data_IF_411061135494
#
_entry.id   IF_411061135494
#
_cell.length_a   1.000
_cell.length_b   1.000
_cell.length_c   1.000
_cell.angle_alpha   90.00
_cell.angle_beta   90.00
_cell.angle_gamma   90.00
#
_symmetry.space_group_name_H-M   'P 1'
#
loop_
_entity.id
_entity.type
_entity.pdbx_description
1 polymer ?
#
# COMPACT_ATOMS: atom_id res chain seq x y z
N UNK A 1 -8.07 11.77 -5.97
CA UNK A 1 -7.07 10.05 -5.80
C UNK A 1 -7.40 8.68 -5.89
N UNK A 2 -7.16 8.21 -6.40
CA UNK A 2 -8.39 6.80 -6.47
C UNK A 2 -7.95 5.88 -5.00
N UNK A 3 -9.11 6.30 -3.98
CA UNK A 3 -8.48 5.86 -2.88
C UNK A 3 -9.31 4.45 -3.11
N UNK A 4 -10.01 4.04 -3.97
CA UNK A 4 -10.26 2.41 -4.06
C UNK A 4 -9.56 1.60 -4.17
N UNK A 5 -8.79 1.25 -5.77
CA UNK A 5 -7.69 1.02 -6.10
C UNK A 5 -6.71 0.95 -4.71
N UNK A 6 -6.01 1.92 -4.40
CA UNK A 6 -5.06 2.37 -2.91
C UNK A 6 -5.39 0.89 -2.25
N UNK A 7 -6.84 1.12 -1.78
CA UNK A 7 -7.22 -0.03 -0.28
C UNK A 7 -7.42 -1.09 -1.10
N UNK A 8 -7.85 -1.44 -2.06
CA UNK A 8 -7.73 -2.86 -3.06
C UNK A 8 -5.79 -3.78 -2.71
N UNK A 9 -5.38 -2.75 -3.60
CA UNK A 9 -3.96 -2.74 -3.53
C UNK A 9 -3.31 -3.49 -1.73
N UNK A 10 -3.41 -2.42 -1.01
CA UNK A 10 -3.07 -2.74 0.70
C UNK A 10 -3.73 -4.06 1.31
N UNK A 11 -5.33 -4.17 0.76
CA UNK A 11 -5.54 -5.30 1.16
C UNK A 11 -5.84 -6.94 0.08
N UNK A 12 -5.06 -6.26 -0.20
CA UNK A 12 -4.24 -7.41 -1.65
C UNK A 12 -5.64 -8.09 -2.39
N UNK A 13 -6.35 -7.36 -2.75
CA UNK A 13 -7.50 -7.89 -3.53
C UNK A 13 -7.44 -7.96 -4.78
N UNK A 14 -7.68 -8.77 -5.61
CA UNK A 14 -7.80 -8.39 -7.15
C UNK A 14 -8.91 -7.15 -7.27
N UNK A 15 -7.91 -6.03 -8.37
CA UNK A 15 -8.34 -5.40 -8.71
C UNK A 15 -7.92 -5.04 -10.02
N UNK A 16 -8.92 -4.33 -10.73
CA UNK A 16 -8.06 -3.24 -12.20
C UNK A 16 -7.69 -2.10 -11.74
N UNK A 17 -6.25 -1.81 -12.64
CA UNK A 17 -6.26 -0.62 -12.63
C UNK A 17 -6.38 0.62 -13.42
N UNK A 18 -5.48 1.57 -13.37
CA UNK A 18 -6.72 2.56 -14.35
C UNK A 18 -6.22 2.51 -15.87
N UNK A 19 -5.19 1.49 -15.88
CA UNK A 19 -4.78 1.27 -17.90
C UNK A 19 -5.73 0.00 -17.89
N UNK A 20 -6.47 -0.77 -16.90
CA UNK A 20 -7.80 -1.72 -17.50
C UNK A 20 -6.52 -2.94 -17.24
N UNK A 21 -5.09 -3.06 -16.29
CA UNK A 21 -4.74 -4.04 -16.10
C UNK A 21 -5.13 -4.90 -14.81
N UNK A 22 -5.77 -6.09 -15.37
CA UNK A 22 -5.59 -7.03 -13.75
C UNK A 22 -4.44 -7.10 -12.63
N UNK A 23 -4.75 -6.73 -12.12
CA UNK A 23 -3.60 -6.99 -10.30
C UNK A 23 -4.69 -8.00 -9.67
N UNK A 24 -3.66 -9.19 -9.95
CA UNK A 24 -4.09 -10.17 -9.23
C UNK A 24 -3.74 -10.20 -7.85
N UNK A 25 -4.90 -11.14 -7.17
CA UNK A 25 -4.40 -10.88 -5.49
C UNK A 25 -2.93 -12.13 -5.64
N UNK A 26 -1.95 -11.62 -4.12
CA UNK A 26 -0.79 -12.20 -3.84
C UNK A 26 -1.15 -13.74 -3.32
N UNK A 27 -0.57 -14.45 -3.84
CA UNK A 27 -0.94 -16.20 -3.19
C UNK A 27 0.88 -16.46 -2.24
N UNK A 28 0.35 -17.13 -1.45
CA UNK A 28 1.07 -17.68 -0.33
C UNK A 28 2.36 -18.86 -1.47
N UNK A 29 3.89 -18.14 -1.00
CA UNK A 29 4.65 -18.95 -1.79
C UNK A 29 5.06 -20.55 -1.67
N UNK A 30 5.68 -21.20 -2.32
CA UNK A 30 6.14 -22.75 -1.62
C UNK A 30 7.04 -22.15 -0.46
N UNK A 31 7.24 -23.61 0.59
CA UNK A 31 8.35 -23.35 1.30
C UNK A 31 9.52 -23.20 0.94
N UNK A 32 10.52 -22.75 1.86
CA UNK A 32 12.04 -22.93 1.64
C UNK A 32 12.13 -24.10 0.86
N UNK A 33 13.19 -24.96 0.21
CA UNK A 33 14.14 -25.98 -0.16
C UNK A 33 14.28 -26.65 1.24
N UNK A 34 14.12 -28.27 0.61
CA UNK A 34 14.26 -29.23 1.47
C UNK A 34 15.66 -29.17 2.08
N UNK A 35 16.69 -28.82 1.31
CA UNK A 35 18.05 -28.76 1.41
C UNK A 35 18.48 -27.06 2.13
N UNK A 36 17.47 -26.38 3.21
CA UNK A 36 17.69 -25.37 3.49
C UNK A 36 18.14 -25.88 5.01
N UNK A 37 19.38 -24.84 4.93
CA UNK A 37 20.57 -24.80 6.29
C UNK A 37 19.58 -24.76 7.32
N UNK A 38 18.90 -23.79 7.51
CA UNK A 38 17.63 -23.26 8.43
C UNK A 38 17.04 -24.52 9.04
N UNK A 39 16.80 -25.61 8.21
CA UNK A 39 15.75 -26.51 8.12
C UNK A 39 14.08 -25.85 8.17
N UNK A 40 13.97 -25.02 7.84
CA UNK A 40 12.78 -24.27 8.09
C UNK A 40 11.04 -24.96 7.92
N UNK A 41 11.32 -25.86 6.93
CA UNK A 41 10.26 -26.81 6.61
C UNK A 41 9.88 -27.39 7.73
N UNK A 42 10.62 -27.80 8.52
CA UNK A 42 10.91 -28.96 10.00
C UNK A 42 10.18 -28.06 11.02
N UNK A 43 10.56 -26.64 11.15
CA UNK A 43 10.37 -25.74 12.26
C UNK A 43 8.98 -25.21 12.10
N UNK A 44 8.40 -24.91 11.05
CA UNK A 44 6.97 -23.99 10.53
C UNK A 44 6.50 -24.84 9.45
N UNK A 45 5.00 -25.00 9.85
CA UNK A 45 4.28 -25.68 9.49
C UNK A 45 3.48 -24.87 8.30
N UNK A 46 2.91 -25.36 6.92
CA UNK A 46 2.48 -24.61 6.31
C UNK A 46 1.44 -24.30 6.47
N UNK A 47 0.39 -24.82 7.44
CA UNK A 47 -1.00 -24.57 8.42
C UNK A 47 -0.93 -23.02 9.32
N UNK A 48 0.90 -22.59 10.00
CA UNK A 48 1.21 -21.80 10.16
C UNK A 48 0.99 -20.50 9.87
N UNK A 49 2.34 -20.90 8.60
CA UNK A 49 2.45 -20.05 7.45
C UNK A 49 1.17 -19.59 6.77
N UNK A 50 -0.13 -20.12 6.69
CA UNK A 50 -1.09 -19.31 6.55
C UNK A 50 -1.54 -18.56 7.43
N UNK A 51 -1.86 -19.05 8.11
CA UNK A 51 -2.33 -17.98 9.46
C UNK A 51 -1.58 -16.79 9.63
N UNK A 52 -0.27 -16.90 9.13
CA UNK A 52 0.74 -15.72 9.38
C UNK A 52 0.33 -14.63 8.30
N UNK A 53 -0.20 -15.45 7.40
CA UNK A 53 -0.03 -14.67 5.60
C UNK A 53 -1.01 -14.07 5.26
N UNK A 54 -2.74 -14.76 6.89
CA UNK A 54 -3.84 -13.94 6.91
C UNK A 54 -3.30 -12.62 7.21
N UNK A 55 -2.91 -12.78 8.36
CA UNK A 55 -2.72 -12.15 9.48
C UNK A 55 -2.13 -10.47 9.13
N UNK A 56 -0.88 -11.39 8.11
CA UNK A 56 -0.13 -9.88 7.40
C UNK A 56 -1.12 -9.12 6.13
N UNK A 57 -1.97 -10.27 5.36
CA UNK A 57 -2.56 -9.54 4.85
C UNK A 57 -4.23 -8.78 5.26
N UNK A 58 -4.63 -8.83 6.44
CA UNK A 58 -5.51 -8.20 6.67
C UNK A 58 -4.70 -6.59 7.68
N UNK A 59 -3.60 -6.42 7.70
CA UNK A 59 -3.09 -5.34 7.45
C UNK A 59 -3.49 -4.49 6.39
N UNK A 60 -4.34 -3.36 6.16
CA UNK A 60 -4.97 -2.25 5.30
C UNK A 60 -3.86 -1.47 5.26
N UNK A 61 -3.56 -1.09 6.60
CA UNK A 61 -2.26 0.19 6.55
C UNK A 61 -0.55 -0.67 6.28
N UNK A 62 -0.07 0.34 4.82
CA UNK A 62 0.85 -0.05 4.60
C UNK A 62 2.12 0.38 5.44
N UNK A 63 1.88 1.61 6.10
CA UNK A 63 2.87 1.87 7.33
C UNK A 63 2.66 0.87 7.94
N UNK A 64 2.08 0.25 9.11
CA UNK A 64 2.05 -1.00 9.64
C UNK A 64 2.26 -2.21 8.94
N UNK A 65 2.16 -2.39 7.56
CA UNK A 65 2.72 -3.32 6.99
C UNK A 65 4.02 -3.76 6.52
N UNK A 66 4.95 -2.55 6.93
CA UNK A 66 6.54 -2.19 6.82
C UNK A 66 6.63 -1.91 8.79
N UNK A 67 5.95 -1.56 9.64
CA UNK A 67 6.11 -2.03 10.79
C UNK A 67 6.43 -3.66 11.12
N UNK A 68 5.63 -3.97 10.41
CA UNK A 68 5.59 -5.22 10.65
C UNK A 68 6.71 -6.45 10.28
N UNK A 69 7.08 -5.96 9.26
CA UNK A 69 8.71 -6.21 8.42
C UNK A 69 9.86 -5.69 9.11
N UNK A 70 9.66 -4.57 9.30
CA UNK A 70 10.46 -3.66 10.46
C UNK A 70 10.96 -5.31 11.74
N UNK A 71 10.06 -5.27 12.34
CA UNK A 71 10.22 -6.34 13.55
C UNK A 71 10.64 -7.53 13.55
N UNK A 72 10.30 -8.09 12.19
CA UNK A 72 10.61 -9.34 12.03
C UNK A 72 11.94 -9.55 11.26
N UNK A 73 12.48 -8.67 10.54
CA UNK A 73 13.83 -8.37 9.97
C UNK A 73 14.65 -7.86 10.78
N UNK A 74 15.77 -8.59 11.31
CA UNK A 74 16.66 -8.13 12.51
C UNK A 74 17.59 -7.79 11.58
N UNK A 75 18.53 -5.99 11.65
CA UNK A 75 19.70 -5.76 10.92
C UNK A 75 20.96 -6.20 12.10
N UNK A 76 21.98 -6.41 11.41
CA UNK A 76 23.44 -6.70 12.70
C UNK A 76 24.03 -6.18 11.32
N UNK A 77 24.83 -5.07 12.00
CA UNK A 77 26.22 -4.46 11.38
C UNK A 77 27.13 -5.60 11.73
N UNK A 78 28.12 -5.38 10.74
CA UNK A 78 29.65 -6.02 10.97
C UNK A 78 30.26 -5.08 11.38
N UNK A 79 31.36 -5.33 12.56
CA UNK A 79 32.35 -4.67 12.74
C UNK A 79 33.17 -3.81 11.72
N UNK A 80 33.70 -2.63 11.47
CA UNK A 80 34.50 -2.17 10.47
C UNK A 80 35.89 -2.98 10.58
N UNK A 81 35.74 -3.66 9.84
CA UNK A 81 37.05 -4.09 9.13
C UNK A 81 37.44 -5.24 7.76
N UNK A 82 36.73 -4.88 6.95
CA UNK A 82 36.69 -5.44 5.82
C UNK A 82 35.70 -4.90 4.96
N UNK A 83 37.09 -3.80 3.81
CA UNK A 83 36.81 -2.91 2.87
C UNK A 83 35.32 -3.47 1.55
N UNK A 84 35.57 -4.96 1.60
CA UNK A 84 34.72 -5.37 0.51
C UNK A 84 33.45 -6.35 1.20
N UNK A 85 33.37 -6.12 1.91
CA UNK A 85 31.77 -6.79 2.85
C UNK A 85 30.76 -6.29 2.92
N UNK A 86 29.65 -7.20 2.35
CA UNK A 86 27.93 -6.33 2.35
C UNK A 86 28.06 -5.54 4.20
N UNK A 87 27.79 -4.35 4.19
CA UNK A 87 27.94 -3.48 5.54
C UNK A 87 26.92 -4.00 6.30
N UNK A 88 25.74 -4.52 5.98
CA UNK A 88 24.66 -4.88 6.90
C UNK A 88 24.41 -6.74 6.64
N UNK A 89 24.69 -7.56 7.56
CA UNK A 89 23.53 -8.85 7.69
C UNK A 89 22.11 -8.98 8.16
N UNK A 90 21.28 -9.68 7.43
CA UNK A 90 20.05 -9.37 7.52
C UNK A 90 19.68 -10.92 8.18
N UNK A 91 18.96 -11.04 9.57
CA UNK A 91 17.90 -12.32 10.16
C UNK A 91 16.83 -12.24 10.09
N UNK A 92 16.21 -13.37 9.72
CA UNK A 92 15.02 -13.00 9.26
C UNK A 92 14.03 -13.90 10.25
N UNK A 93 12.87 -13.62 11.05
CA UNK A 93 11.87 -14.45 11.91
C UNK A 93 10.54 -14.42 11.50
N UNK A 94 9.45 -15.38 12.19
CA UNK A 94 8.55 -15.59 12.10
C UNK A 94 7.84 -15.81 13.35
N UNK A 95 6.69 -14.80 13.53
CA UNK A 95 5.79 -15.20 14.76
C UNK A 95 5.65 -16.55 14.74
N UNK A 96 5.10 -17.11 16.11
CA UNK A 96 4.37 -18.41 16.26
C UNK A 96 3.48 -18.18 16.56
N UNK A 97 2.17 -18.10 15.94
CA UNK A 97 1.10 -17.95 16.81
C UNK A 97 0.98 -18.46 18.67
N UNK A 98 0.43 -18.10 19.21
CA UNK A 98 -0.25 -18.32 20.56
C UNK A 98 0.96 -18.22 21.38
N UNK A 99 2.38 -18.29 21.46
CA UNK A 99 3.62 -18.88 22.15
C UNK A 99 4.51 -17.70 22.63
N UNK A 100 4.19 -16.23 21.77
CA UNK A 100 4.67 -14.85 21.28
C UNK A 100 6.28 -15.19 21.53
N UNK A 101 6.49 -16.37 20.65
CA UNK A 101 7.71 -16.67 20.13
C UNK A 101 8.29 -16.39 18.72
N UNK A 102 9.05 -16.45 18.07
CA UNK A 102 10.16 -15.95 16.96
C UNK A 102 10.47 -17.14 17.05
N UNK A 103 10.19 -17.85 15.48
CA UNK A 103 11.48 -18.57 14.84
C UNK A 103 12.20 -17.41 13.74
N UNK A 104 13.99 -18.40 13.92
CA UNK A 104 14.50 -17.71 13.10
C UNK A 104 14.54 -18.65 11.83
N UNK A 105 14.17 -18.04 10.43
CA UNK A 105 13.92 -18.73 9.23
C UNK A 105 14.77 -18.07 8.01
N UNK A 106 14.88 -18.64 7.23
CA UNK A 106 16.10 -18.18 5.68
C UNK A 106 15.09 -17.20 5.29
N UNK A 107 15.76 -16.67 4.78
CA UNK A 107 14.96 -14.92 3.43
C UNK A 107 13.84 -15.52 2.65
N UNK A 108 14.40 -16.80 2.04
CA UNK A 108 13.87 -17.52 0.79
C UNK A 108 12.31 -17.75 1.79
N UNK A 109 12.15 -18.17 2.80
CA UNK A 109 10.76 -18.69 3.92
C UNK A 109 10.04 -17.56 3.98
N UNK A 110 10.77 -16.26 4.79
CA UNK A 110 10.35 -15.34 5.10
C UNK A 110 9.95 -14.64 3.78
N UNK A 111 10.42 -14.35 2.34
CA UNK A 111 9.97 -13.49 1.53
C UNK A 111 8.25 -14.16 0.95
N UNK A 112 8.84 -15.71 0.78
CA UNK A 112 7.17 -16.69 0.12
C UNK A 112 6.52 -16.29 1.31
N UNK A 113 6.54 -16.39 2.78
CA UNK A 113 5.29 -16.87 3.58
C UNK A 113 4.63 -15.15 3.30
N UNK A 114 5.26 -14.25 3.02
CA UNK A 114 4.46 -13.42 3.41
C UNK A 114 4.32 -12.52 2.07
N UNK A 115 4.48 -13.08 0.56
CA UNK A 115 4.48 -12.87 -0.72
C UNK A 115 5.15 -11.26 -0.84
N UNK A 116 6.36 -11.09 -0.46
CA UNK A 116 7.15 -9.86 -0.15
C UNK A 116 8.50 -9.86 -0.91
N UNK A 117 8.68 -9.30 -2.30
CA UNK A 117 9.99 -9.05 -2.79
C UNK A 117 11.06 -8.27 -1.43
N UNK A 118 12.04 -9.08 -2.06
CA UNK A 118 13.47 -8.59 -1.40
C UNK A 118 13.72 -7.15 -1.16
N UNK A 119 13.07 -5.82 -2.77
CA UNK A 119 13.33 -4.62 -2.57
C UNK A 119 12.28 -4.23 -1.36
N UNK A 120 11.31 -5.05 -0.83
CA UNK A 120 10.46 -4.14 -0.30
C UNK A 120 11.08 -4.02 1.44
N UNK A 121 11.97 -5.33 1.41
CA UNK A 121 12.78 -5.42 2.94
C UNK A 121 13.68 -4.22 2.83
N UNK A 122 14.66 -4.30 1.63
CA UNK A 122 16.02 -3.37 2.06
C UNK A 122 15.32 -1.71 1.99
N UNK A 123 14.12 -1.88 1.22
CA UNK A 123 12.80 0.05 1.18
C UNK A 123 12.72 0.09 2.93
N UNK A 124 12.25 -1.17 3.50
CA UNK A 124 11.87 -1.04 4.89
C UNK A 124 13.31 -0.68 5.92
N UNK A 125 14.11 -1.44 5.62
CA UNK A 125 15.36 -1.01 5.69
C UNK A 125 16.44 0.34 5.92
N UNK A 126 16.10 0.48 4.78
CA UNK A 126 17.02 1.93 4.58
C UNK A 126 16.07 3.34 5.46
N UNK A 127 14.68 3.12 5.09
CA UNK A 127 13.92 4.08 5.56
C UNK A 127 13.74 3.81 7.15
N UNK A 128 13.78 3.10 8.09
CA UNK A 128 14.64 2.69 9.52
C UNK A 128 15.98 3.76 10.23
N UNK A 129 16.72 3.59 9.13
CA UNK A 129 18.43 3.81 9.37
C UNK A 129 18.31 5.69 8.88
N UNK A 130 17.14 6.51 8.13
CA UNK A 130 16.90 7.45 7.90
C UNK A 130 15.81 8.31 8.99
N UNK A 131 14.99 7.23 9.47
CA UNK A 131 13.98 7.73 10.43
C UNK A 131 13.49 6.84 11.39
N UNK A 132 12.84 7.50 12.89
CA UNK A 132 12.81 6.48 13.46
C UNK A 132 11.65 5.82 13.84
N UNK A 133 10.87 6.56 12.86
CA UNK A 133 9.59 5.28 12.45
C UNK A 133 8.88 5.84 11.10
N UNK A 134 8.06 5.13 10.31
CA UNK A 134 7.64 4.82 9.04
C UNK A 134 6.37 6.24 8.96
N UNK A 135 6.77 6.79 8.20
CA UNK A 135 5.53 8.30 7.85
C UNK A 135 4.45 7.79 7.37
N UNK A 136 3.31 8.25 7.18
CA UNK A 136 2.54 8.24 6.75
C UNK A 136 2.45 7.95 5.01
N UNK A 137 1.20 6.87 4.44
CA UNK A 137 2.03 6.56 3.41
C UNK A 137 1.59 7.86 2.50
N UNK A 138 2.57 8.13 1.72
CA UNK A 138 2.52 9.72 0.40
C UNK A 138 2.18 8.83 -0.76
N UNK A 139 1.90 8.31 -0.82
CA UNK A 139 1.53 7.88 -2.97
C UNK A 139 0.33 8.52 -3.28
N UNK A 140 0.54 8.91 -4.19
CA UNK A 140 -0.33 10.18 -4.94
C UNK A 140 -0.49 11.13 -4.53
N UNK A 141 0.02 11.93 -3.56
CA UNK A 141 0.35 12.82 -2.54
C UNK A 141 1.84 14.27 -3.26
N UNK A 142 1.98 13.90 -4.70
CA UNK A 142 3.17 14.40 -4.69
C UNK A 142 2.75 15.87 -5.62
N UNK A 143 3.32 16.90 -5.05
CA UNK A 143 2.62 18.35 -5.58
C UNK A 143 3.79 18.48 -7.19
N UNK A 144 4.61 18.07 -7.35
CA UNK A 144 5.76 17.66 -8.54
C UNK A 144 4.99 17.94 -9.98
N UNK A 145 3.84 17.40 -10.08
CA UNK A 145 2.89 17.50 -11.13
C UNK A 145 2.85 18.87 -11.71
N UNK A 146 3.38 18.57 -13.35
CA UNK A 146 4.10 19.91 -14.16
C UNK A 146 2.30 20.36 -14.40
N UNK A 147 1.16 19.60 -14.90
CA UNK A 147 0.18 19.79 -15.19
C UNK A 147 -0.86 20.10 -14.02
N UNK A 148 -0.13 20.50 -12.83
CA UNK A 148 -1.24 20.81 -11.69
C UNK A 148 -1.93 22.36 -12.33
N UNK A 149 -3.41 22.27 -12.24
CA UNK A 149 -4.06 23.25 -12.13
C UNK A 149 -3.73 24.16 -10.91
N UNK A 150 -3.79 25.30 -11.09
CA UNK A 150 -3.94 26.01 -9.90
C UNK A 150 -4.85 25.87 -8.85
N UNK A 151 -5.26 26.59 -7.49
CA UNK A 151 -6.12 26.81 -6.79
C UNK A 151 -6.48 28.29 -7.18
N UNK A 152 -6.34 29.09 -7.40
CA UNK A 152 -6.92 30.01 -8.60
C UNK A 152 -7.83 29.58 -9.52
N UNK A 153 -7.41 28.75 -10.51
CA UNK A 153 -8.39 28.02 -11.35
C UNK A 153 -8.89 27.61 -11.18
N UNK A 154 -9.21 26.93 -9.97
CA UNK A 154 -10.16 25.92 -9.37
C UNK A 154 -10.88 26.66 -9.00
N UNK A 155 -11.15 27.42 -8.47
CA UNK A 155 -12.07 28.69 -7.51
C UNK A 155 -12.42 29.57 -8.55
N UNK A 156 -11.80 29.96 -9.55
CA UNK A 156 -12.69 30.38 -10.82
C UNK A 156 -13.47 29.63 -11.72
N UNK A 157 -13.38 28.67 -11.79
CA UNK A 157 -14.31 27.11 -12.12
C UNK A 157 -15.16 27.07 -11.24
N UNK A 158 -15.20 26.65 -10.09
CA UNK A 158 -16.05 26.81 -9.26
C UNK A 158 -17.43 28.05 -8.85
N UNK A 159 -16.37 29.43 -8.89
CA UNK A 159 -17.57 30.34 -9.26
C UNK A 159 -18.07 30.35 -10.39
N UNK A 160 -17.39 30.31 -11.31
CA UNK A 160 -18.13 29.93 -13.09
C UNK A 160 -19.32 29.40 -12.50
N UNK A 161 -19.22 28.38 -12.41
CA UNK A 161 -20.34 27.27 -11.97
C UNK A 161 -21.20 27.55 -11.12
N UNK A 162 -20.69 27.93 -10.00
CA UNK A 162 -21.61 28.08 -8.59
C UNK A 162 -22.63 29.61 -9.09
N UNK A 163 -22.24 30.37 -10.70
CA UNK A 163 -23.43 31.79 -10.78
C UNK A 163 -24.56 31.34 -11.79
N UNK A 164 -24.68 29.65 -12.03
CA UNK A 164 -26.07 29.29 -12.65
C UNK A 164 -27.31 29.00 -11.74
N UNK A 165 -27.92 28.76 -11.84
CA UNK A 165 -29.50 28.38 -10.74
C UNK A 165 -28.74 27.14 -10.61
N UNK A 166 -29.21 26.42 -9.02
CA UNK A 166 -29.30 25.19 -9.15
C UNK A 166 -30.42 24.88 -8.57
N UNK A 167 -31.20 23.34 -9.37
CA UNK A 167 -32.29 22.81 -9.18
C UNK A 167 -32.26 21.97 -8.55
N UNK A 168 -33.07 21.26 -7.70
CA UNK A 168 -33.70 20.47 -7.03
C UNK A 168 -33.89 19.15 -7.66
N UNK A 169 -33.59 17.81 -8.21
CA UNK A 169 -33.57 16.72 -8.79
C UNK A 169 -35.15 16.54 -8.43
N UNK A 170 -36.23 16.74 -9.38
CA UNK A 170 -37.89 16.72 -9.60
C UNK A 170 -38.24 15.16 -9.27
N UNK A 171 -37.14 14.37 -9.53
CA UNK A 171 -37.53 12.92 -9.15
C UNK A 171 -36.88 11.87 -7.91
N UNK A 172 -35.87 12.72 -7.27
CA UNK A 172 -35.23 12.18 -6.49
C UNK A 172 -35.27 13.01 -5.37
N UNK A 173 -36.36 14.14 -4.90
CA UNK A 173 -35.93 15.22 -3.33
C UNK A 173 -36.60 14.65 -2.55
N UNK A 174 -36.96 13.42 -2.10
CA UNK A 174 -37.17 12.26 -0.75
C UNK A 174 -35.83 11.59 -0.44
N UNK A 175 -34.66 11.38 -1.85
CA UNK A 175 -33.99 10.27 -1.60
C UNK A 175 -32.28 11.08 -1.31
N UNK A 176 -32.48 12.16 -1.52
CA UNK A 176 -31.11 13.27 -1.68
C UNK A 176 -31.12 14.73 -1.49
N UNK A 177 -30.25 14.90 -0.65
CA UNK A 177 -30.19 16.94 -0.80
C UNK A 177 -29.34 17.28 -1.57
N UNK A 178 -28.81 16.64 -3.07
CA UNK A 178 -28.11 16.62 -4.33
C UNK A 178 -28.85 17.70 -5.08
N UNK A 179 -28.05 18.83 -5.18
CA UNK A 179 -28.02 20.15 -6.27
C UNK A 179 -28.33 19.77 -7.31
N UNK A 180 -28.70 20.36 -8.59
CA UNK A 180 -27.96 20.04 -9.86
C UNK A 180 -28.21 21.30 -10.87
N UNK A 181 -27.28 21.33 -11.27
CA UNK A 181 -27.35 22.68 -12.57
C UNK A 181 -28.91 22.29 -13.75
N UNK A 182 -29.76 23.47 -13.99
CA UNK A 182 -30.82 22.52 -14.68
C UNK A 182 -30.51 22.14 -15.97
N UNK A 183 -31.92 21.64 -16.61
CA UNK A 183 -31.53 20.30 -17.77
C UNK A 183 -31.44 21.06 -18.77
N UNK A 184 -31.61 22.36 -18.75
CA UNK A 184 -31.49 23.46 -20.00
C UNK A 184 -30.32 23.46 -20.17
N UNK A 185 -29.40 23.85 -19.27
CA UNK A 185 -28.06 24.53 -19.27
C UNK A 185 -27.42 23.50 -19.91
N UNK A 186 -26.62 23.98 -21.38
CA UNK A 186 -25.62 23.04 -22.01
C UNK A 186 -24.26 24.30 -22.20
N UNK A 187 -23.25 23.32 -22.11
CA UNK A 187 -21.93 23.96 -22.18
C UNK A 187 -21.48 25.76 -23.01
N UNK A 188 -22.61 25.46 -24.17
CA UNK A 188 -22.25 26.60 -25.23
C UNK A 188 -22.96 27.72 -24.50
N UNK A 189 -24.61 27.47 -23.73
CA UNK A 189 -24.69 28.74 -23.05
C UNK A 189 -24.09 29.21 -22.07
N UNK A 190 -23.03 27.86 -21.24
CA UNK A 190 -22.17 28.30 -20.24
C UNK A 190 -20.88 29.44 -20.31
N UNK A 191 -20.71 29.09 -22.02
CA UNK A 191 -19.55 29.59 -22.56
C UNK A 191 -20.04 31.43 -22.73
N UNK A 192 -21.21 31.25 -22.99
CA UNK A 192 -21.70 33.06 -23.26
C UNK A 192 -22.09 33.30 -22.10
N UNK A 193 -22.42 32.82 -21.19
CA UNK A 193 -22.32 34.14 -20.11
C UNK A 193 -20.96 34.15 -18.94
N UNK A 194 -19.82 34.19 -19.63
CA UNK A 194 -18.66 34.30 -19.00
C UNK A 194 -18.41 35.83 -19.95
#
# INVERSE_FOLDING_TARGET
IDVKAKTNLNIDIEHLNRSDKLIVAKKMGPPCKLSCRLKCVDKVSDEIRKILFAGYLAIEDHSRQWDFIARYVKVSNKQEGSVISRQCSKKYYLPIPNNNTEIQVCKTMFLRTFSISEKVVQTVCLKLQNLPAFMADRRGKHTNRPARISDEVKECINDHISSFPIVESHYTRDRTMKKFLDSDLNISKMYQYV
#
